data_IF_802288087915
#
_entry.id   IF_802288087915
#
_cell.length_a   1.000
_cell.length_b   1.000
_cell.length_c   1.000
_cell.angle_alpha   90.00
_cell.angle_beta   90.00
_cell.angle_gamma   90.00
#
_symmetry.space_group_name_H-M   'P 1'
#
loop_
_entity.id
_entity.type
_entity.pdbx_description
1 polymer ?
#
# COMPACT_ATOMS: atom_id res chain seq x y z
N UNK A 1 8.31 -12.34 3.17
CA UNK A 1 8.34 -13.14 4.31
C UNK A 1 7.32 -13.62 5.07
N UNK A 2 7.23 -15.30 6.06
CA UNK A 2 6.03 -15.47 5.37
C UNK A 2 5.35 -15.36 6.90
N UNK A 3 4.13 -14.82 7.55
CA UNK A 3 2.93 -14.82 8.21
C UNK A 3 2.56 -16.65 8.82
N UNK A 4 2.95 -17.55 7.86
CA UNK A 4 2.52 -18.97 8.01
C UNK A 4 2.94 -19.61 8.60
N UNK A 5 3.89 -19.24 9.53
CA UNK A 5 4.32 -20.41 10.75
C UNK A 5 3.57 -19.78 12.21
N UNK A 6 3.14 -19.37 12.58
CA UNK A 6 2.21 -19.30 13.63
C UNK A 6 0.83 -20.32 13.44
N UNK A 7 0.47 -20.38 12.32
CA UNK A 7 -0.80 -20.96 11.99
C UNK A 7 -0.34 -22.73 12.62
N UNK A 8 0.77 -22.66 12.10
CA UNK A 8 0.70 -24.48 11.99
C UNK A 8 1.18 -25.26 13.51
N UNK A 9 1.71 -23.80 14.17
CA UNK A 9 2.03 -24.12 15.83
C UNK A 9 0.81 -23.92 16.70
N UNK A 10 0.18 -23.84 16.59
CA UNK A 10 -1.16 -23.56 17.01
C UNK A 10 -1.91 -25.28 17.33
N UNK A 11 -2.11 -25.25 15.73
CA UNK A 11 -2.87 -26.18 15.29
C UNK A 11 -2.17 -27.56 15.98
N UNK A 12 -0.90 -28.04 15.81
CA UNK A 12 0.03 -29.47 16.77
C UNK A 12 -0.37 -29.16 17.99
N UNK A 13 -0.12 -28.17 18.71
CA UNK A 13 -0.97 -27.97 20.24
C UNK A 13 -1.81 -28.92 20.52
N UNK A 14 -2.85 -28.76 19.43
CA UNK A 14 -4.44 -29.01 19.48
C UNK A 14 -4.70 -30.43 18.95
N UNK A 15 -3.72 -31.03 18.09
CA UNK A 15 -3.94 -32.15 17.40
C UNK A 15 -4.27 -33.74 18.06
N UNK A 16 -4.25 -33.57 19.57
CA UNK A 16 -4.85 -34.89 20.55
C UNK A 16 -6.13 -34.36 21.18
N UNK A 17 -6.81 -35.27 20.57
CA UNK A 17 -7.78 -35.34 21.75
C UNK A 17 -8.41 -36.36 22.81
N UNK A 18 -8.32 -35.73 23.92
CA UNK A 18 -8.20 -36.56 25.54
C UNK A 18 -8.98 -37.48 25.28
N UNK A 19 -8.95 -38.37 25.67
CA UNK A 19 -10.07 -39.73 25.91
C UNK A 19 -11.24 -39.39 26.87
N UNK A 20 -10.87 -38.36 27.80
CA UNK A 20 -11.93 -38.01 28.80
C UNK A 20 -12.42 -37.00 28.30
N UNK A 21 -13.91 -36.99 28.48
CA UNK A 21 -14.82 -35.88 27.98
C UNK A 21 -14.77 -34.45 28.31
N UNK A 22 -14.49 -34.34 29.66
CA UNK A 22 -14.67 -33.34 30.46
C UNK A 22 -13.11 -32.77 30.45
N UNK A 23 -11.89 -33.51 29.62
CA UNK A 23 -11.02 -32.90 29.65
C UNK A 23 -10.74 -32.39 27.85
N UNK A 24 -11.49 -33.45 27.19
CA UNK A 24 -11.99 -32.37 25.99
C UNK A 24 -12.35 -31.21 25.40
N UNK A 25 -13.59 -31.10 26.10
CA UNK A 25 -14.34 -29.88 26.46
C UNK A 25 -13.65 -29.02 27.27
N UNK A 26 -12.50 -28.56 28.10
CA UNK A 26 -11.77 -27.93 28.39
C UNK A 26 -10.69 -27.65 27.52
N UNK A 27 -10.16 -28.74 26.91
CA UNK A 27 -8.84 -28.41 25.69
C UNK A 27 -9.64 -27.55 24.10
N UNK A 28 -10.81 -27.34 23.86
CA UNK A 28 -11.57 -26.91 23.04
C UNK A 28 -12.23 -25.90 23.20
N UNK A 29 -12.95 -25.46 24.67
CA UNK A 29 -12.64 -24.08 25.12
C UNK A 29 -11.69 -23.27 25.30
N UNK A 30 -10.21 -24.15 25.65
CA UNK A 30 -8.64 -23.45 25.20
C UNK A 30 -8.60 -22.65 24.12
N UNK A 31 -9.05 -23.82 22.97
CA UNK A 31 -8.74 -23.60 21.41
C UNK A 31 -9.84 -22.43 21.10
N UNK A 32 -10.70 -22.67 21.35
CA UNK A 32 -11.86 -21.34 21.07
C UNK A 32 -11.13 -19.65 22.07
N UNK A 33 -10.75 -20.28 22.96
CA UNK A 33 -10.15 -18.94 23.65
C UNK A 33 -8.91 -18.13 22.82
N UNK A 34 -8.32 -18.76 22.22
CA UNK A 34 -7.12 -18.25 21.81
C UNK A 34 -7.82 -18.20 20.25
N UNK A 35 -8.34 -18.96 19.78
CA UNK A 35 -8.31 -18.54 18.32
C UNK A 35 -9.31 -17.38 18.46
N UNK A 36 -10.25 -16.75 19.06
CA UNK A 36 -11.14 -15.42 19.20
C UNK A 36 -10.05 -14.39 19.82
N UNK A 37 -8.41 -14.76 20.77
CA UNK A 37 -7.63 -13.85 21.08
C UNK A 37 -7.17 -13.40 20.18
N UNK A 38 -7.13 -14.31 19.02
CA UNK A 38 -6.28 -14.00 17.37
C UNK A 38 -6.65 -13.67 16.33
N UNK A 39 -8.02 -13.89 16.61
CA UNK A 39 -9.02 -13.12 15.69
C UNK A 39 -9.15 -11.49 15.88
N UNK A 40 -9.24 -11.22 17.26
CA UNK A 40 -9.26 -9.58 17.93
C UNK A 40 -7.96 -9.01 17.70
N UNK A 41 -6.72 -9.80 17.59
CA UNK A 41 -5.55 -8.97 17.52
C UNK A 41 -5.13 -8.83 15.96
N UNK A 42 -5.90 -9.62 15.12
CA UNK A 42 -5.87 -9.50 13.64
C UNK A 42 -6.51 -8.54 12.85
N UNK A 43 -7.59 -8.33 13.51
CA UNK A 43 -8.40 -6.76 13.58
C UNK A 43 -7.82 -5.89 13.99
N UNK A 44 -7.36 -6.26 15.37
CA UNK A 44 -7.35 -4.98 15.79
C UNK A 44 -5.50 -4.30 15.05
N UNK A 45 -4.70 -5.10 14.80
CA UNK A 45 -3.60 -5.00 13.67
C UNK A 45 -3.91 -3.70 12.65
N UNK A 46 -5.03 -5.02 11.60
CA UNK A 46 -5.50 -4.07 10.76
C UNK A 46 -6.20 -2.37 10.65
N UNK A 47 -6.58 -2.46 11.55
CA UNK A 47 -7.13 -1.32 11.97
C UNK A 47 -6.31 -0.20 12.83
N UNK A 48 -4.99 -0.87 13.47
CA UNK A 48 -3.90 0.44 13.44
C UNK A 48 -3.31 0.69 11.87
N UNK A 49 -3.37 -0.29 11.17
CA UNK A 49 -2.44 -0.30 9.74
C UNK A 49 -3.55 1.04 9.03
N UNK A 50 -4.72 0.78 9.10
CA UNK A 50 -5.63 1.98 8.44
C UNK A 50 -5.68 3.01 8.52
N UNK A 51 -5.30 3.15 10.48
CA UNK A 51 -5.06 5.04 11.04
C UNK A 51 -3.88 5.15 11.04
N UNK A 52 -2.70 4.14 10.77
CA UNK A 52 -0.92 4.78 10.27
C UNK A 52 -1.55 5.23 9.17
N UNK A 53 -1.72 4.91 7.99
CA UNK A 53 -2.38 5.27 6.28
C UNK A 53 -3.39 6.51 6.36
N UNK A 54 -3.94 6.82 7.18
CA UNK A 54 -4.71 7.79 7.14
C UNK A 54 -4.12 8.84 7.75
N UNK A 55 -3.51 8.63 8.88
CA UNK A 55 -2.62 9.64 9.81
C UNK A 55 -1.61 10.48 8.55
N UNK A 56 -0.69 9.43 7.92
CA UNK A 56 0.33 10.32 6.54
C UNK A 56 -0.45 10.41 5.65
N UNK A 57 -1.66 9.98 5.08
CA UNK A 57 -2.21 10.50 4.00
C UNK A 57 -2.36 12.51 4.67
N UNK A 58 -3.16 12.88 6.05
CA UNK A 58 -3.51 13.59 6.51
C UNK A 58 -1.95 15.05 6.32
N UNK A 59 -0.93 14.45 7.08
CA UNK A 59 0.51 14.60 6.90
C UNK A 59 1.26 15.49 5.94
N UNK A 60 0.80 14.48 4.79
CA UNK A 60 0.95 14.77 3.71
C UNK A 60 0.00 16.21 2.92
N UNK A 61 -1.14 15.46 3.29
CA UNK A 61 -1.70 16.93 2.78
C UNK A 61 -1.27 18.24 3.41
N UNK A 62 -0.75 18.64 4.68
CA UNK A 62 -0.51 19.30 5.47
C UNK A 62 0.68 19.97 4.56
N UNK A 63 1.96 18.99 4.54
CA UNK A 63 3.15 19.47 3.83
C UNK A 63 2.85 19.93 2.52
N UNK A 64 1.74 19.20 1.48
CA UNK A 64 1.53 20.07 -0.06
C UNK A 64 1.21 21.18 0.02
N UNK A 65 0.27 21.42 1.46
CA UNK A 65 -0.18 22.87 1.27
C UNK A 65 0.82 23.73 1.35
N UNK A 66 1.78 23.47 2.94
CA UNK A 66 3.11 24.61 2.90
C UNK A 66 3.99 24.48 1.62
N UNK A 67 4.07 23.64 0.66
CA UNK A 67 4.84 23.74 -0.01
C UNK A 67 4.05 24.29 -1.50
N UNK A 68 2.70 24.03 -1.48
CA UNK A 68 1.73 25.34 -2.68
C UNK A 68 2.11 26.77 -2.15
N UNK A 69 2.14 27.12 -0.73
CA UNK A 69 2.61 28.40 0.07
C UNK A 69 3.75 29.37 -1.02
N UNK A 70 4.82 28.27 -0.33
CA UNK A 70 5.78 28.56 -1.04
C UNK A 70 6.15 28.35 -2.38
N UNK A 71 5.53 27.60 -3.49
CA UNK A 71 5.55 27.59 -4.06
C UNK A 71 5.02 28.93 -5.27
N UNK A 72 3.82 29.81 -4.66
CA UNK A 72 3.63 30.61 -4.66
C UNK A 72 4.35 31.66 -4.44
N UNK A 73 4.67 31.82 -3.51
CA UNK A 73 5.89 32.92 -3.22
C UNK A 73 7.05 32.97 -4.12
N UNK A 74 7.90 31.73 -4.35
CA UNK A 74 8.69 31.65 -5.50
C UNK A 74 8.19 31.74 -6.84
N UNK A 75 7.00 31.54 -7.64
CA UNK A 75 6.11 32.39 -8.59
C UNK A 75 6.36 33.86 -8.62
N UNK A 76 6.23 34.72 -7.38
CA UNK A 76 6.18 35.63 -7.86
C UNK A 76 7.37 36.21 -8.50
N UNK A 77 8.42 35.70 -7.47
CA UNK A 77 10.02 35.75 -7.41
C UNK A 77 10.21 35.81 -8.79
N UNK A 78 10.11 34.61 -9.50
CA UNK A 78 10.37 34.44 -11.01
C UNK A 78 10.08 35.10 -12.07
N UNK A 79 8.50 36.21 -11.84
CA UNK A 79 7.76 36.73 -12.30
C UNK A 79 8.48 38.32 -12.18
N UNK A 80 9.30 38.73 -11.45
CA UNK A 80 9.85 39.84 -11.56
C UNK A 80 8.83 41.09 -11.00
N UNK A 81 7.94 40.21 -9.86
CA UNK A 81 7.12 40.96 -9.14
C UNK A 81 7.86 41.52 -7.65
N UNK A 82 9.14 40.76 -7.04
CA UNK A 82 9.64 41.30 -5.68
C UNK A 82 10.67 42.07 -6.15
N UNK A 83 11.52 43.15 -5.68
CA UNK A 83 12.49 43.75 -5.81
C UNK A 83 13.93 43.07 -6.00
N UNK A 84 14.24 41.66 -5.77
CA UNK A 84 15.38 41.35 -6.50
C UNK A 84 14.93 40.38 -7.39
N UNK A 85 15.65 40.42 -8.33
CA UNK A 85 15.43 39.73 -9.78
C UNK A 85 15.98 38.51 -9.84
N UNK A 86 15.54 37.46 -10.44
CA UNK A 86 15.68 36.21 -10.77
C UNK A 86 17.13 36.06 -11.07
N UNK A 87 17.60 35.54 -9.57
CA UNK A 87 19.00 34.84 -9.30
C UNK A 87 18.71 33.44 -9.92
N UNK A 88 19.95 33.03 -10.21
CA UNK A 88 20.24 31.48 -10.56
C UNK A 88 19.48 30.12 -9.74
N UNK A 89 19.64 30.69 -8.29
CA UNK A 89 19.47 30.08 -6.98
C UNK A 89 17.41 30.17 -6.96
N UNK A 90 17.17 30.72 -7.58
CA UNK A 90 15.45 30.73 -7.87
C UNK A 90 15.32 29.77 -8.61
N UNK A 91 15.93 29.25 -9.62
CA UNK A 91 15.14 28.04 -10.41
C UNK A 91 15.72 27.11 -10.15
N UNK A 92 17.36 26.42 -8.89
CA UNK A 92 17.39 25.60 -7.91
C UNK A 92 16.15 25.47 -6.87
N UNK A 93 16.04 26.83 -6.23
CA UNK A 93 15.01 26.46 -5.56
C UNK A 93 13.58 25.98 -5.82
N UNK A 94 12.33 26.36 -7.18
CA UNK A 94 11.34 26.02 -8.03
C UNK A 94 11.86 24.51 -8.22
N UNK A 95 12.86 23.98 -8.41
CA UNK A 95 13.16 22.41 -9.18
C UNK A 95 13.23 21.67 -7.84
N UNK A 96 14.03 22.22 -6.49
CA UNK A 96 13.42 21.59 -5.38
C UNK A 96 12.45 21.20 -5.31
N UNK A 97 11.78 22.15 -5.15
CA UNK A 97 10.00 22.32 -4.96
C UNK A 97 9.43 21.37 -5.33
N UNK A 98 9.87 21.26 -6.84
CA UNK A 98 9.00 20.38 -7.58
C UNK A 98 9.33 19.28 -7.31
N UNK A 99 10.51 18.69 -6.72
CA UNK A 99 11.19 17.38 -6.52
C UNK A 99 10.44 16.98 -5.36
N UNK A 100 9.97 17.68 -3.85
CA UNK A 100 9.21 17.55 -3.02
C UNK A 100 8.20 17.53 -3.33
N UNK A 101 7.08 18.33 -3.92
CA UNK A 101 5.64 17.94 -4.30
C UNK A 101 5.40 16.47 -4.86
N UNK A 102 6.75 16.31 -6.17
CA UNK A 102 6.18 14.72 -6.31
C UNK A 102 6.52 13.61 -5.89
N UNK A 103 7.64 14.06 -4.98
CA UNK A 103 7.83 13.07 -4.22
C UNK A 103 6.37 12.90 -2.89
N UNK A 104 5.98 13.84 -2.66
CA UNK A 104 4.76 13.98 -1.57
C UNK A 104 3.55 12.60 -2.34
N UNK A 105 3.53 13.75 -3.77
CA UNK A 105 2.44 12.78 -4.52
C UNK A 105 2.27 11.04 -4.61
N UNK A 106 3.89 10.78 -5.21
CA UNK A 106 4.38 9.69 -5.43
C UNK A 106 3.77 8.65 -3.89
N UNK A 107 4.38 9.29 -2.68
CA UNK A 107 3.83 8.45 -1.65
C UNK A 107 2.47 8.53 -1.41
N UNK A 108 2.04 9.65 -1.57
CA UNK A 108 -0.05 9.56 -1.55
C UNK A 108 -0.52 8.73 -2.70
N UNK A 109 -0.05 8.44 -3.70
CA UNK A 109 -0.20 7.00 -4.37
C UNK A 109 0.13 6.08 -3.98
N UNK A 110 1.18 5.61 -3.33
CA UNK A 110 1.35 4.41 -2.63
C UNK A 110 0.38 4.11 -1.37
N UNK A 111 0.16 5.17 -0.49
CA UNK A 111 -0.35 4.87 0.96
C UNK A 111 -2.09 4.77 0.36
N UNK A 112 -2.43 5.45 -0.97
CA UNK A 112 -3.73 5.30 -1.06
C UNK A 112 -3.80 3.81 -2.17
N UNK A 113 -2.73 3.14 -2.60
CA UNK A 113 -2.94 1.57 -3.78
C UNK A 113 -2.79 0.76 -1.48
N UNK A 114 -2.38 1.05 -0.46
CA UNK A 114 -2.04 0.59 0.53
C UNK A 114 -3.34 0.11 1.62
N UNK A 115 -4.22 1.50 1.44
CA UNK A 115 -5.28 1.37 2.08
C UNK A 115 -6.11 0.80 1.43
N UNK A 116 -6.06 0.71 -0.36
CA UNK A 116 -7.47 0.15 -0.93
C UNK A 116 -7.33 -1.65 -0.93
N UNK A 117 -5.62 -1.97 -0.98
CA UNK A 117 -5.34 -3.43 -0.24
C UNK A 117 -5.52 -3.49 0.64
N UNK A 118 -6.08 -3.01 2.17
CA UNK A 118 -6.38 -3.12 3.15
C UNK A 118 -7.92 -3.42 3.05
N UNK A 119 -9.05 -2.45 2.61
CA UNK A 119 -10.26 -2.83 2.43
C UNK A 119 -10.38 -4.07 1.54
N UNK A 120 -9.47 -4.47 0.63
CA UNK A 120 -9.72 -5.81 -0.09
C UNK A 120 -9.26 -6.81 0.31
N UNK A 121 -8.35 -7.00 1.44
CA UNK A 121 -8.21 -8.07 2.10
C UNK A 121 -9.50 -8.40 3.38
N UNK A 122 -9.89 -7.42 3.89
CA UNK A 122 -11.32 -7.57 4.60
C UNK A 122 -12.46 -8.01 3.82
N UNK A 123 -12.65 -7.37 2.79
CA UNK A 123 -13.56 -8.25 1.93
C UNK A 123 -13.40 -9.42 1.13
N UNK A 124 -12.25 -9.74 1.28
CA UNK A 124 -11.60 -11.39 1.02
C UNK A 124 -11.81 -11.79 2.56
N UNK A 125 -11.51 -11.45 3.37
CA UNK A 125 -11.62 -12.02 4.92
C UNK A 125 -13.12 -12.49 5.09
N UNK A 126 -13.92 -11.51 4.93
CA UNK A 126 -15.47 -12.06 4.96
C UNK A 126 -16.29 -12.43 4.18
N UNK A 127 -15.99 -12.07 3.21
CA UNK A 127 -16.32 -13.20 1.94
C UNK A 127 -15.56 -14.86 2.39
N UNK A 128 -14.75 -15.30 2.35
CA UNK A 128 -13.78 -16.51 2.87
C UNK A 128 -14.91 -17.18 4.38
N UNK A 129 -14.95 -16.32 5.16
CA UNK A 129 -15.97 -16.73 6.59
C UNK A 129 -17.12 -16.97 5.81
N UNK A 130 -18.21 -16.42 5.12
CA UNK A 130 -18.94 -16.88 4.36
C UNK A 130 -19.17 -18.22 3.67
N UNK A 131 -18.19 -17.48 2.29
CA UNK A 131 -17.89 -19.36 1.73
C UNK A 131 -17.56 -20.87 2.39
N UNK A 132 -16.93 -20.22 3.29
CA UNK A 132 -16.46 -21.46 4.07
C UNK A 132 -18.22 -22.43 4.79
N UNK A 133 -19.22 -21.57 5.04
CA UNK A 133 -19.97 -21.59 5.73
C UNK A 133 -20.97 -22.15 5.43
N UNK A 134 -20.97 -22.23 4.01
CA UNK A 134 -21.81 -23.00 2.84
C UNK A 134 -21.02 -24.44 2.30
N UNK A 135 -19.78 -24.49 2.45
CA UNK A 135 -18.95 -25.45 2.25
C UNK A 135 -19.11 -26.70 3.15
N UNK A 136 -19.41 -25.95 4.79
CA UNK A 136 -19.22 -27.21 5.83
C UNK A 136 -20.87 -27.71 5.54
N UNK A 137 -21.90 -27.28 4.64
CA UNK A 137 -23.28 -27.96 4.31
C UNK A 137 -23.20 -29.26 3.26
N UNK A 138 -23.80 -30.33 3.85
CA UNK A 138 -23.50 -31.84 3.32
C UNK A 138 -24.58 -32.14 2.08
N UNK A 139 -25.89 -31.26 2.55
CA UNK A 139 -26.92 -31.32 1.01
C UNK A 139 -27.85 -29.76 0.93
N UNK A 140 -27.12 -29.20 0.03
CA UNK A 140 -26.64 -28.08 -0.37
C UNK A 140 -28.11 -27.59 -1.28
N UNK A 141 -29.39 -26.74 -0.80
CA UNK A 141 -30.08 -26.68 -1.58
C UNK A 141 -30.19 -25.91 -3.05
N UNK A 142 -30.57 -26.08 -4.21
CA UNK A 142 -29.89 -25.61 -5.30
C UNK A 142 -29.66 -23.58 -4.93
N UNK A 143 -30.82 -23.18 -4.66
CA UNK A 143 -30.31 -21.51 -4.14
C UNK A 143 -29.39 -21.42 -3.15
N UNK A 144 -29.01 -22.60 -2.60
CA UNK A 144 -27.62 -22.66 -1.42
C UNK A 144 -26.66 -22.71 -2.60
N UNK A 145 -26.41 -23.57 -3.40
CA UNK A 145 -25.17 -23.86 -4.57
C UNK A 145 -25.47 -22.32 -5.26
N UNK A 146 -26.63 -22.11 -5.87
CA UNK A 146 -26.27 -20.66 -5.92
C UNK A 146 -25.50 -19.43 -6.08
N UNK A 147 -25.83 -19.27 -4.34
CA UNK A 147 -25.14 -18.56 -3.59
C UNK A 147 -23.85 -18.91 -3.53
N UNK A 148 -23.41 -19.83 -2.83
CA UNK A 148 -21.92 -20.45 -3.13
C UNK A 148 -21.18 -20.31 -4.08
N UNK A 149 -21.63 -20.55 -5.29
CA UNK A 149 -20.85 -20.22 -6.68
C UNK A 149 -20.83 -18.49 -6.94
N UNK A 150 -21.46 -17.64 -6.19
CA UNK A 150 -21.93 -16.43 -6.16
C UNK A 150 -20.77 -16.08 -5.35
N UNK A 151 -20.66 -15.86 -4.10
CA UNK A 151 -19.23 -15.74 -3.13
C UNK A 151 -18.28 -16.31 -3.98
N UNK A 152 -17.69 -17.53 -4.49
CA UNK A 152 -16.82 -17.85 -5.37
C UNK A 152 -16.53 -16.44 -6.27
N UNK A 153 -17.08 -16.45 -6.98
CA UNK A 153 -16.73 -15.70 -8.10
C UNK A 153 -16.62 -14.16 -7.61
N UNK A 154 -17.05 -14.03 -6.72
CA UNK A 154 -16.96 -12.24 -5.32
C UNK A 154 -15.74 -12.63 -5.22
N UNK A 155 -15.20 -13.76 -4.18
CA UNK A 155 -13.86 -14.19 -3.99
C UNK A 155 -12.90 -13.34 -4.80
N UNK A 156 -13.07 -14.27 -6.45
CA UNK A 156 -11.89 -14.56 -7.56
C UNK A 156 -12.00 -13.04 -7.94
N UNK A 157 -12.85 -12.19 -7.84
CA UNK A 157 -13.25 -10.49 -8.53
C UNK A 157 -11.94 -10.00 -7.17
N UNK A 158 -12.13 -10.31 -5.93
CA UNK A 158 -11.82 -9.03 -5.19
C UNK A 158 -9.97 -9.73 -5.19
N UNK A 159 -9.17 -10.63 -5.58
CA UNK A 159 -7.93 -11.58 -6.16
C UNK A 159 -7.27 -10.75 -7.06
N UNK A 160 -8.63 -10.21 -8.29
CA UNK A 160 -8.10 -9.56 -9.72
C UNK A 160 -7.55 -8.83 -9.60
N UNK A 161 -9.17 -7.71 -8.06
CA UNK A 161 -8.69 -6.76 -7.82
C UNK A 161 -7.52 -6.32 -7.04
N UNK A 162 -7.27 -7.06 -6.23
CA UNK A 162 -5.51 -6.98 -5.44
C UNK A 162 -4.18 -7.18 -6.35
N UNK A 163 -4.33 -7.85 -7.65
CA UNK A 163 -3.31 -8.35 -8.59
C UNK A 163 -3.09 -6.92 -9.63
N UNK A 164 -4.56 -6.50 -9.69
CA UNK A 164 -4.56 -4.90 -10.85
C UNK A 164 -3.59 -3.88 -9.46
N UNK A 165 -3.58 -3.99 -8.46
CA UNK A 165 -2.72 -2.71 -7.90
C UNK A 165 -1.59 -3.21 -7.66
N UNK A 166 -1.35 -4.82 -7.71
CA UNK A 166 0.31 -5.03 -7.60
C UNK A 166 0.63 -4.84 -9.14
N UNK A 167 0.14 -5.05 -10.04
CA UNK A 167 0.83 -4.65 -11.42
C UNK A 167 0.68 -2.91 -11.70
N UNK A 168 -0.29 -2.26 -10.80
CA UNK A 168 0.03 -1.18 -10.91
C UNK A 168 1.27 -0.51 -10.26
N UNK A 169 1.26 -0.88 -9.07
CA UNK A 169 3.12 -0.21 -8.14
C UNK A 169 3.74 -0.95 -9.36
N UNK A 170 3.79 -1.98 -10.10
CA UNK A 170 4.76 -2.40 -10.63
C UNK A 170 5.22 -1.29 -11.96
N UNK A 171 4.23 -1.32 -12.61
CA UNK A 171 4.27 -0.35 -14.15
C UNK A 171 4.66 1.34 -13.47
N UNK A 172 3.99 1.77 -12.03
CA UNK A 172 4.72 2.91 -11.12
C UNK A 172 6.00 3.12 -11.36
N UNK A 173 6.95 1.78 -10.89
CA UNK A 173 8.09 1.18 -10.42
C UNK A 173 8.81 1.88 -11.36
N UNK A 174 8.42 0.53 -12.20
CA UNK A 174 9.13 0.75 -13.97
C UNK A 174 9.38 2.19 -14.36
N UNK A 175 8.16 2.90 -14.71
CA UNK A 175 8.49 3.90 -15.31
C UNK A 175 9.25 4.95 -14.17
N UNK A 176 9.30 5.23 -12.93
CA UNK A 176 9.98 5.55 -12.01
C UNK A 176 11.63 5.66 -12.46
N UNK A 177 11.84 4.32 -12.87
CA UNK A 177 12.90 3.78 -13.05
C UNK A 177 13.81 4.40 -14.60
N UNK A 178 12.82 4.04 -15.65
CA UNK A 178 13.12 4.87 -16.87
C UNK A 178 13.21 6.54 -16.80
N UNK A 179 12.38 6.78 -15.60
CA UNK A 179 12.61 8.60 -15.48
C UNK A 179 14.00 9.19 -14.79
N UNK A 180 14.48 8.20 -14.27
CA UNK A 180 16.00 8.51 -13.51
C UNK A 180 16.52 7.77 -15.02
N UNK A 181 17.09 7.41 -15.26
CA UNK A 181 17.60 6.55 -16.42
C UNK A 181 17.64 7.80 -17.50
N UNK A 182 16.80 8.12 -17.81
CA UNK A 182 16.75 9.21 -18.96
C UNK A 182 17.09 10.74 -18.20
N UNK A 183 16.81 11.00 -17.15
CA UNK A 183 17.45 11.94 -16.11
C UNK A 183 19.27 12.46 -16.44
N UNK A 184 19.17 10.77 -15.76
CA UNK A 184 21.02 10.37 -15.70
C UNK A 184 21.15 11.13 -17.65
N UNK A 185 20.92 10.13 -18.29
CA UNK A 185 21.40 10.53 -19.91
C UNK A 185 21.40 12.06 -20.05
N UNK A 186 20.34 12.63 -19.63
CA UNK A 186 20.65 13.90 -20.19
C UNK A 186 21.55 14.91 -19.44
N UNK A 187 21.59 14.62 -17.95
CA UNK A 187 23.09 14.94 -17.46
C UNK A 187 24.50 15.02 -17.75
N UNK A 188 24.67 13.56 -18.01
CA UNK A 188 25.64 13.33 -18.70
C UNK A 188 26.35 13.59 -20.38
N UNK A 189 24.95 13.68 -20.98
CA UNK A 189 25.26 14.52 -22.35
C UNK A 189 25.87 16.04 -22.48
N UNK A 190 24.95 16.89 -21.20
CA UNK A 190 25.45 17.94 -20.46
C UNK A 190 26.65 17.89 -19.96
N UNK A 191 26.84 17.18 -19.42
CA UNK A 191 28.27 17.02 -18.98
C UNK A 191 29.16 17.31 -20.15
N UNK A 192 29.59 16.13 -20.86
CA UNK A 192 29.84 15.96 -22.20
C UNK A 192 29.99 17.26 -22.96
N UNK A 193 28.99 17.72 -23.20
CA UNK A 193 29.07 19.08 -24.04
C UNK A 193 30.10 20.06 -22.94
N UNK A 194 29.61 20.38 -21.96
CA UNK A 194 30.62 21.75 -21.17
C UNK A 194 31.78 21.41 -21.35
N UNK A 195 32.53 19.99 -21.54
CA UNK A 195 33.81 19.69 -21.43
C UNK A 195 34.38 19.82 -22.61
N UNK A 196 33.66 19.48 -23.63
CA UNK A 196 34.14 19.92 -24.97
C UNK A 196 33.56 21.34 -25.53
N UNK A 197 33.51 22.10 -25.07
CA UNK A 197 33.45 23.47 -25.06
C UNK A 197 34.82 24.00 -24.30
N UNK A 198 35.01 23.45 -23.21
CA UNK A 198 36.43 23.83 -22.30
C UNK A 198 37.52 22.91 -23.04
N UNK A 199 37.51 22.29 -23.84
CA UNK A 199 38.88 21.83 -24.83
C UNK A 199 38.69 22.39 -26.25
N UNK A 200 37.95 23.32 -26.55
CA UNK A 200 37.85 23.79 -28.28
C UNK A 200 38.72 25.84 -28.32
N UNK A 201 38.93 26.12 -26.55
CA UNK A 201 39.84 27.67 -26.49
C UNK A 201 40.88 27.15 -25.55
N UNK A 202 42.18 26.59 -26.12
CA UNK A 202 43.43 25.98 -26.58
C UNK A 202 44.44 26.26 -27.40
#
# INVERSE_FOLDING_TARGET
>A
MFASDDSDLFDRQFQTVPSDPVEAEKQELKRMKTLARRAKMSELQRFRKAQSIQRRLEEIEVSFKDLEEKGVVLERHLRGEAANSSSPDTIEQWIQLVHEKNALVSEESDLMVASRQLELEDKHSTLNLEYRKYMELKDKTPEQQSEEDRLFQEIIEVVEMRDSLVTFLEEKRLKEISEKEEAFSIMEAKRQSLAEYQVQWA
#
